data_IF_958653829487
#
_entry.id   IF_958653829487
#
_cell.length_a   1.000
_cell.length_b   1.000
_cell.length_c   1.000
_cell.angle_alpha   90.00
_cell.angle_beta   90.00
_cell.angle_gamma   90.00
#
_symmetry.space_group_name_H-M   'P 1'
#
loop_
_entity.id
_entity.type
_entity.pdbx_description
1 polymer ?
#
# COMPACT_ATOMS: atom_id res chain seq x y z
N UNK A 1 -9.95 9.58 -19.26
CA UNK A 1 -8.86 9.18 -18.81
C UNK A 1 -7.66 9.82 -18.89
N UNK A 2 -6.85 10.30 -17.97
CA UNK A 2 -5.69 11.06 -18.09
C UNK A 2 -4.20 10.56 -17.96
N UNK A 3 -3.27 10.47 -18.13
CA UNK A 3 -2.00 10.06 -17.40
C UNK A 3 -1.78 10.66 -15.90
N UNK A 4 -1.26 9.37 -15.56
CA UNK A 4 -0.47 9.46 -14.24
C UNK A 4 0.26 9.29 -13.66
N UNK A 5 1.64 9.56 -12.68
CA UNK A 5 2.71 8.71 -12.72
C UNK A 5 2.18 8.02 -11.33
N UNK A 6 2.22 6.77 -12.08
CA UNK A 6 1.66 5.44 -11.42
C UNK A 6 3.48 4.81 -10.85
N UNK A 7 3.31 4.17 -9.50
CA UNK A 7 4.65 3.73 -8.57
C UNK A 7 3.92 2.36 -9.00
N UNK A 8 4.49 1.12 -9.29
CA UNK A 8 4.54 -0.44 -9.34
C UNK A 8 4.93 -0.82 -7.66
N UNK A 9 3.84 -1.62 -6.78
CA UNK A 9 4.25 -1.95 -5.14
C UNK A 9 4.24 -3.57 -5.60
N UNK A 10 5.38 -4.10 -4.57
CA UNK A 10 5.00 -5.31 -4.66
C UNK A 10 5.29 -5.29 -2.93
N UNK A 11 4.52 -6.21 -2.65
CA UNK A 11 4.04 -6.86 -1.16
C UNK A 11 4.52 -7.95 -0.76
N UNK A 12 5.61 -8.39 -0.39
CA UNK A 12 6.12 -9.87 0.42
C UNK A 12 5.71 -10.06 1.73
N UNK A 13 5.10 -10.99 2.23
CA UNK A 13 4.66 -11.54 2.77
C UNK A 13 4.50 -12.72 3.46
N UNK A 14 4.62 -13.66 4.41
CA UNK A 14 4.69 -14.84 5.18
C UNK A 14 3.14 -15.34 5.22
N UNK A 15 2.53 -15.96 4.07
CA UNK A 15 1.46 -16.47 4.40
C UNK A 15 0.54 -17.50 5.07
N UNK A 16 1.58 -17.68 6.32
CA UNK A 16 1.74 -18.48 7.00
C UNK A 16 1.27 -17.89 8.39
N UNK A 17 1.62 -16.65 8.71
CA UNK A 17 1.70 -15.63 9.51
C UNK A 17 0.56 -14.82 9.04
N UNK A 18 0.31 -14.17 7.96
CA UNK A 18 -0.50 -12.98 7.66
C UNK A 18 -1.52 -13.54 6.46
N UNK A 19 -2.34 -13.33 6.58
CA UNK A 19 -3.63 -14.13 5.24
C UNK A 19 -3.52 -12.81 4.29
N UNK A 20 -4.24 -12.92 2.87
CA UNK A 20 -3.91 -12.44 2.20
C UNK A 20 -5.06 -11.02 2.34
N UNK A 21 -5.93 -10.94 3.09
CA UNK A 21 -6.30 -10.22 3.15
C UNK A 21 -6.09 -8.51 4.59
N UNK A 22 -5.57 -9.20 4.90
CA UNK A 22 -4.54 -7.94 5.75
C UNK A 22 -3.34 -7.85 5.08
N UNK A 23 -2.46 -8.75 3.89
CA UNK A 23 -1.48 -8.21 3.41
C UNK A 23 -2.04 -6.97 2.31
N UNK A 24 -3.38 -6.98 1.94
CA UNK A 24 -3.87 -6.36 1.41
C UNK A 24 -4.55 -4.65 1.88
N UNK A 25 -4.92 -4.64 2.57
CA UNK A 25 -5.57 -3.94 3.73
C UNK A 25 -3.90 -3.07 3.85
N UNK A 26 -2.80 -3.62 3.85
CA UNK A 26 -1.51 -3.12 4.47
C UNK A 26 -1.27 -2.07 3.08
N UNK A 27 -1.07 -2.95 2.14
CA UNK A 27 -0.84 -2.50 0.77
C UNK A 27 -1.55 -1.29 0.49
N UNK A 28 -3.25 -1.34 0.80
CA UNK A 28 -3.27 -0.15 0.49
C UNK A 28 -3.55 1.25 1.35
N UNK A 29 -2.98 0.92 2.83
CA UNK A 29 -2.44 1.83 3.67
C UNK A 29 -1.14 2.47 3.44
N UNK A 30 -0.13 1.68 3.23
CA UNK A 30 1.13 2.02 2.55
C UNK A 30 0.77 3.49 1.42
N UNK A 31 -0.26 2.50 0.02
CA UNK A 31 -0.47 3.55 -1.04
C UNK A 31 -1.16 4.96 -0.33
N UNK A 32 -1.98 5.13 0.57
CA UNK A 32 -2.56 6.30 0.59
C UNK A 32 -1.34 6.62 1.46
N UNK A 33 -0.52 6.19 2.30
CA UNK A 33 0.61 6.96 2.75
C UNK A 33 1.55 7.72 1.45
N UNK A 34 1.60 7.34 0.56
CA UNK A 34 2.50 7.56 -0.22
C UNK A 34 1.82 8.93 -1.24
N UNK A 35 0.53 8.23 -1.55
CA UNK A 35 -0.11 9.23 -2.08
C UNK A 35 -0.31 10.87 -1.46
N UNK A 36 -0.65 10.39 0.29
CA UNK A 36 -0.47 11.71 0.98
C UNK A 36 0.28 11.69 2.24
N UNK A 37 1.94 12.21 2.03
CA UNK A 37 3.05 11.73 2.92
C UNK A 37 2.61 12.68 4.26
N UNK A 38 1.30 13.66 4.13
CA UNK A 38 1.58 14.60 5.77
C UNK A 38 1.00 13.40 6.93
N UNK A 39 0.15 12.57 5.83
CA UNK A 39 -0.50 11.60 6.70
C UNK A 39 0.19 10.79 7.90
N UNK A 40 1.73 10.84 7.54
CA UNK A 40 2.62 9.70 8.28
C UNK A 40 3.23 10.47 9.41
N UNK A 41 2.75 12.02 9.39
CA UNK A 41 3.13 13.27 10.81
C UNK A 41 2.10 13.22 12.19
N UNK A 42 0.87 12.55 11.35
CA UNK A 42 -0.40 12.42 12.58
C UNK A 42 -0.24 11.42 13.65
#
# INVERSE_FOLDING_TARGET
WEPARMLPLSLSYDHRAINGALAANLATHIKSLIENPKDMML
#
